data_IF_270089219239
#
_entry.id   IF_270089219239
#
_cell.length_a   1.000
_cell.length_b   1.000
_cell.length_c   1.000
_cell.angle_alpha   90.00
_cell.angle_beta   90.00
_cell.angle_gamma   90.00
#
_symmetry.space_group_name_H-M   'P 1'
#
loop_
_entity.id
_entity.type
_entity.pdbx_description
1 polymer ?
#
# COMPACT_ATOMS: atom_id res chain seq x y z
N UNK A 1 2.03 -0.49 9.63
CA UNK A 1 1.48 -0.98 8.87
C UNK A 1 0.53 -1.48 8.33
N UNK A 2 0.03 -1.06 7.26
CA UNK A 2 -1.31 -2.18 6.79
C UNK A 2 -1.29 -3.44 5.96
N UNK A 3 -1.42 -4.54 6.00
CA UNK A 3 -0.99 -5.39 5.24
C UNK A 3 -2.61 -6.21 4.47
N UNK A 4 -2.42 -6.21 3.27
CA UNK A 4 -3.51 -6.42 2.19
C UNK A 4 -3.01 -7.56 1.28
N UNK A 5 -4.49 -8.64 1.90
CA UNK A 5 -4.28 -9.98 1.00
C UNK A 5 -5.01 -10.27 -0.11
N UNK A 6 -4.11 -10.36 -1.65
CA UNK A 6 -4.60 -10.32 -2.66
C UNK A 6 -6.23 -11.69 -2.48
N UNK A 7 -6.54 -11.30 -4.14
CA UNK A 7 -7.78 -11.85 -4.30
C UNK A 7 -8.08 -13.53 -4.56
N UNK A 8 -8.56 -14.43 -3.92
CA UNK A 8 -8.40 -15.92 -4.06
C UNK A 8 -8.05 -15.83 -5.76
N UNK A 9 -7.25 -17.36 -5.60
CA UNK A 9 -6.65 -17.69 -7.10
C UNK A 9 -5.29 -16.64 -7.36
N UNK A 10 -5.31 -15.76 -7.12
CA UNK A 10 -4.16 -14.38 -7.10
C UNK A 10 -2.76 -14.60 -6.05
N UNK A 11 -1.48 -14.04 -6.54
CA UNK A 11 -0.72 -14.38 -5.93
C UNK A 11 0.13 -12.55 -5.89
N UNK A 12 1.09 -12.40 -5.13
CA UNK A 12 1.36 -11.23 -4.94
C UNK A 12 2.56 -10.85 -5.88
N UNK A 13 3.19 -11.80 -6.59
CA UNK A 13 4.66 -12.30 -7.60
C UNK A 13 3.81 -12.13 -8.89
N UNK A 14 2.47 -12.73 -8.87
CA UNK A 14 1.76 -12.80 -10.15
C UNK A 14 1.48 -11.41 -11.05
N UNK A 15 0.85 -10.57 -9.63
CA UNK A 15 -0.06 -9.59 -10.06
C UNK A 15 1.51 -8.31 -10.00
N UNK A 16 1.84 -8.74 -9.36
CA UNK A 16 3.18 -7.30 -9.12
C UNK A 16 4.46 -8.03 -9.67
N UNK A 17 5.00 -8.36 -10.41
CA UNK A 17 6.34 -9.60 -11.14
C UNK A 17 7.53 -8.33 -10.83
N UNK A 18 7.58 -7.08 -10.88
CA UNK A 18 8.40 -6.39 -10.33
C UNK A 18 7.90 -5.64 -9.25
N UNK A 19 8.36 -5.62 -8.58
CA UNK A 19 7.64 -4.68 -7.27
C UNK A 19 8.53 -3.03 -6.86
N UNK A 20 9.72 -3.45 -7.34
CA UNK A 20 10.70 -2.41 -7.29
C UNK A 20 10.06 -1.02 -8.77
N UNK A 21 10.31 -2.18 -9.39
CA UNK A 21 9.57 -1.11 -10.91
C UNK A 21 8.35 -0.58 -10.45
N UNK A 22 7.50 -1.05 -10.04
CA UNK A 22 6.11 -0.73 -10.17
C UNK A 22 5.93 0.33 -9.22
N UNK A 23 6.81 -0.19 -7.86
CA UNK A 23 6.34 1.16 -6.95
C UNK A 23 7.19 2.68 -7.23
N UNK A 24 8.43 2.59 -7.66
CA UNK A 24 8.57 3.82 -8.78
C UNK A 24 8.30 4.42 -9.53
N UNK A 25 7.46 3.66 -10.51
CA UNK A 25 6.34 4.22 -11.21
C UNK A 25 5.27 4.35 -10.62
N UNK A 26 4.57 4.23 -9.56
CA UNK A 26 3.53 4.81 -8.92
C UNK A 26 4.00 6.19 -7.86
N UNK A 27 5.32 5.98 -7.32
CA UNK A 27 4.94 6.88 -6.20
C UNK A 27 6.69 7.87 -6.19
N UNK A 28 7.23 7.43 -7.24
CA UNK A 28 8.70 7.70 -7.28
C UNK A 28 10.01 6.80 -6.90
N UNK A 29 11.14 7.63 -7.12
CA UNK A 29 12.24 6.77 -6.94
C UNK A 29 12.49 6.06 -5.41
N UNK A 30 12.77 4.97 -5.31
CA UNK A 30 13.16 3.83 -4.34
C UNK A 30 14.43 4.68 -3.12
N UNK A 31 14.36 5.21 -1.87
CA UNK A 31 15.42 5.83 -1.19
C UNK A 31 16.30 4.99 -0.55
N UNK A 32 15.32 4.07 0.07
CA UNK A 32 16.16 2.69 1.01
C UNK A 32 15.02 1.76 1.23
N UNK A 33 15.41 0.94 1.99
CA UNK A 33 14.26 -0.17 2.71
C UNK A 33 14.26 -0.20 3.98
N UNK A 34 13.28 -0.97 4.45
CA UNK A 34 12.90 -1.09 6.02
C UNK A 34 12.45 -2.22 6.26
N UNK A 35 12.66 -3.09 7.54
CA UNK A 35 12.35 -4.49 7.66
C UNK A 35 11.30 -4.48 7.98
N UNK A 36 10.63 -5.39 8.02
CA UNK A 36 8.96 -5.61 8.05
C UNK A 36 8.86 -7.36 8.39
N UNK A 37 8.78 -7.64 9.65
CA UNK A 37 8.18 -9.48 9.72
C UNK A 37 8.96 -9.92 9.02
N UNK A 38 10.49 -9.94 9.21
CA UNK A 38 11.28 -10.39 8.60
C UNK A 38 11.27 -10.26 6.73
N UNK A 39 10.97 -9.54 5.95
CA UNK A 39 11.08 -9.20 4.81
C UNK A 39 11.57 -7.59 4.35
N UNK A 40 12.03 -7.30 3.17
CA UNK A 40 12.37 -5.82 3.38
C UNK A 40 11.20 -5.43 2.87
N UNK A 41 11.09 -3.95 2.76
CA UNK A 41 10.22 -3.19 2.23
C UNK A 41 10.72 -2.02 1.42
N UNK A 42 10.26 -1.95 0.55
CA UNK A 42 10.69 -0.57 -0.71
C UNK A 42 10.43 1.28 0.45
N UNK A 43 11.32 1.59 0.67
CA UNK A 43 10.80 3.20 1.06
C UNK A 43 10.91 4.63 -0.30
N UNK A 44 10.10 4.63 -0.22
CA UNK A 44 10.41 6.22 -0.89
C UNK A 44 10.15 6.91 -0.22
N UNK A 45 11.37 7.80 -0.09
CA UNK A 45 11.66 9.11 0.58
C UNK A 45 10.96 10.53 0.49
N UNK A 46 10.97 10.71 -1.10
CA UNK A 46 10.59 11.70 -1.80
C UNK A 46 9.65 11.02 -3.19
N UNK A 47 8.21 11.00 -2.57
CA UNK A 47 7.48 10.54 -3.61
C UNK A 47 6.92 11.62 -4.44
N UNK A 48 6.85 11.55 -5.78
CA UNK A 48 6.42 12.03 -6.90
C UNK A 48 4.84 13.33 -6.68
N UNK A 49 4.28 12.62 -6.13
CA UNK A 49 2.82 13.42 -5.21
C UNK A 49 3.57 13.94 -3.67
N UNK A 50 3.25 15.40 -3.81
CA UNK A 50 2.99 16.17 -2.48
C UNK A 50 2.37 15.93 -1.51
N UNK A 51 1.37 14.77 -1.85
CA UNK A 51 0.66 14.91 -0.44
C UNK A 51 1.28 13.35 0.04
N UNK A 52 2.25 12.76 -0.21
CA UNK A 52 2.76 11.71 0.21
C UNK A 52 3.98 12.23 0.65
N UNK A 53 4.40 12.46 2.45
CA UNK A 53 5.81 12.54 2.70
C UNK A 53 6.37 11.17 2.59
N UNK A 54 6.19 9.88 2.56
CA UNK A 54 7.03 8.35 2.80
C UNK A 54 5.83 7.66 2.19
N UNK A 55 6.15 6.81 1.64
CA UNK A 55 6.18 5.99 1.00
C UNK A 55 6.55 3.72 1.56
N UNK A 56 6.15 3.46 2.55
CA UNK A 56 6.95 2.13 2.79
C UNK A 56 5.85 1.11 1.90
N UNK A 57 6.48 0.17 1.50
CA UNK A 57 5.97 -0.67 0.62
C UNK A 57 6.57 -2.17 0.30
N UNK A 58 5.67 -3.03 0.15
CA UNK A 58 6.41 -4.56 -0.48
C UNK A 58 5.87 -5.82 -0.01
N UNK A 59 6.10 -7.27 -0.64
CA UNK A 59 5.63 -8.28 0.17
C UNK A 59 6.31 -8.70 1.47
N UNK A 60 5.51 -9.13 1.97
CA UNK A 60 5.55 -9.88 3.46
C UNK A 60 5.34 -11.31 3.50
N UNK A 61 6.50 -12.28 3.13
CA UNK A 61 6.60 -13.40 2.86
C UNK A 61 6.51 -14.46 4.15
N UNK A 62 5.48 -15.20 4.08
CA UNK A 62 5.56 -16.00 5.16
C UNK A 62 4.97 -17.94 5.12
N UNK A 63 5.56 -18.49 5.78
CA UNK A 63 5.62 -19.92 5.66
C UNK A 63 4.57 -20.14 5.75
N UNK A 64 3.89 -21.00 4.93
CA UNK A 64 2.66 -21.90 4.46
C UNK A 64 1.36 -21.31 4.15
N UNK A 65 1.68 -19.89 4.02
CA UNK A 65 0.63 -19.01 3.33
C UNK A 65 1.01 -18.36 2.27
N UNK A 66 0.10 -17.66 1.58
CA UNK A 66 0.41 -16.89 0.58
C UNK A 66 1.12 -15.42 1.05
N UNK A 67 2.12 -14.77 0.18
CA UNK A 67 2.41 -13.81 0.66
C UNK A 67 1.27 -12.25 0.57
N UNK A 68 1.59 -11.62 1.74
CA UNK A 68 0.82 -10.38 1.57
C UNK A 68 1.29 -8.91 1.02
N UNK A 69 0.66 -8.13 0.83
CA UNK A 69 0.93 -6.90 0.73
C UNK A 69 1.25 -6.43 2.08
N UNK A 70 2.19 -5.30 2.24
CA UNK A 70 2.01 -4.51 3.26
C UNK A 70 2.56 -2.84 2.99
N UNK A 71 1.81 -1.63 3.47
CA UNK A 71 2.01 -0.96 2.54
C UNK A 71 2.10 0.24 4.37
N UNK A 72 2.41 1.17 4.10
CA UNK A 72 2.70 2.42 4.78
C UNK A 72 2.26 3.46 3.81
N UNK A 73 1.35 4.71 3.61
CA UNK A 73 1.31 5.96 3.40
C UNK A 73 1.56 7.20 4.25
N UNK A 74 2.21 7.78 4.30
CA UNK A 74 2.58 8.93 5.14
C UNK A 74 1.92 9.93 4.57
N UNK A 75 0.87 10.90 4.54
CA UNK A 75 0.15 11.61 4.15
C UNK A 75 0.62 12.91 5.09
N UNK A 76 0.77 14.38 3.72
CA UNK A 76 0.65 15.58 4.70
C UNK A 76 -0.80 15.99 4.96
N UNK A 77 -0.95 17.09 6.27
CA UNK A 77 -2.22 16.94 6.17
C UNK A 77 -2.77 18.08 5.60
N UNK A 78 -4.13 17.72 5.02
CA UNK A 78 -5.01 17.74 4.06
C UNK A 78 -5.39 19.55 3.99
N UNK A 79 -5.37 20.26 5.43
CA UNK A 79 -5.39 21.65 5.51
C UNK A 79 -4.09 22.34 5.13
N UNK A 80 -3.04 21.81 5.01
CA UNK A 80 -1.69 21.74 4.35
C UNK A 80 -1.71 22.23 2.83
N UNK A 81 -2.06 20.76 2.90
CA UNK A 81 -2.39 20.20 1.06
C UNK A 81 -3.53 21.56 0.13
N UNK A 82 -4.24 21.78 0.67
CA UNK A 82 -5.12 22.70 -0.03
C UNK A 82 -4.62 23.79 0.16
N UNK A 83 -4.31 24.43 1.48
CA UNK A 83 -3.58 25.99 1.07
C UNK A 83 -2.93 25.92 -0.14
N UNK A 84 -2.08 24.82 -0.13
CA UNK A 84 -0.79 25.28 -0.76
C UNK A 84 -1.26 25.02 -2.38
N UNK A 85 -2.38 24.57 -2.90
CA UNK A 85 -3.63 24.27 -4.22
C UNK A 85 -3.14 23.34 -4.74
N UNK A 86 -2.73 22.62 -4.08
CA UNK A 86 -2.48 21.03 -4.14
C UNK A 86 -3.33 19.95 -4.36
N UNK A 87 -4.83 20.73 -4.54
CA UNK A 87 -6.33 20.10 -4.57
C UNK A 87 -6.19 18.51 -5.82
N UNK A 88 -5.78 18.98 -6.80
CA UNK A 88 -5.60 18.55 -8.08
C UNK A 88 -4.46 17.14 -7.43
N UNK A 89 -3.42 17.21 -7.18
CA UNK A 89 -2.65 16.58 -6.32
C UNK A 89 -3.41 15.59 -5.52
N UNK A 90 -4.31 15.70 -4.36
CA UNK A 90 -4.68 14.95 -3.58
C UNK A 90 -5.90 14.02 -4.26
N UNK A 91 -6.34 14.83 -5.21
CA UNK A 91 -7.30 13.36 -6.22
C UNK A 91 -6.23 12.60 -7.00
N UNK A 92 -4.86 13.29 -7.29
CA UNK A 92 -4.18 11.82 -7.98
C UNK A 92 -3.24 11.00 -7.10
N UNK A 93 -3.21 11.35 -5.46
CA UNK A 93 -2.85 10.68 -4.36
C UNK A 93 -3.65 9.28 -4.33
N UNK A 94 -5.37 9.87 -4.25
CA UNK A 94 -6.39 8.62 -3.84
C UNK A 94 -6.28 7.86 -5.30
N UNK A 95 -6.37 8.48 -6.16
CA UNK A 95 -6.37 7.31 -7.45
C UNK A 95 -5.43 6.25 -7.13
N UNK A 96 -3.75 7.00 -6.99
CA UNK A 96 -2.39 5.96 -7.26
C UNK A 96 -2.59 4.76 -5.76
N UNK A 97 -3.05 5.55 -4.75
CA UNK A 97 -3.46 4.16 -3.80
C UNK A 97 -4.34 3.39 -4.49
N UNK A 98 -5.42 4.03 -5.02
CA UNK A 98 -6.44 2.82 -4.90
C UNK A 98 -5.88 1.93 -6.56
N UNK A 99 -5.68 2.09 -7.38
CA UNK A 99 -4.90 1.77 -8.36
C UNK A 99 -4.07 0.67 -8.03
N UNK A 100 -3.05 1.46 -7.35
CA UNK A 100 -1.75 0.48 -6.78
C UNK A 100 -2.07 -0.79 -6.14
N UNK A 101 -3.12 -0.77 -4.94
CA UNK A 101 -3.48 -1.74 -4.06
C UNK A 101 -4.49 -2.44 -4.89
N UNK A 102 -5.36 -1.97 -5.86
CA UNK A 102 -6.59 -2.84 -6.67
C UNK A 102 -5.43 -3.69 -7.56
N UNK A 103 -3.99 -3.44 -8.28
CA UNK A 103 -3.37 -3.83 -9.47
C UNK A 103 -2.44 -5.11 -8.24
N UNK A 104 -2.46 -5.09 -7.35
CA UNK A 104 -1.30 -5.53 -6.27
C UNK A 104 -2.27 -6.75 -5.67
N UNK A 105 -3.98 -6.20 -5.41
CA UNK A 105 -4.02 -6.96 -4.60
C UNK A 105 -5.39 -7.92 -5.10
N UNK A 106 -5.77 -7.11 -6.75
CA UNK A 106 -6.67 -7.88 -7.37
C UNK A 106 -8.26 -7.37 -6.59
N UNK A 107 -7.92 -6.41 -5.60
CA UNK A 107 -9.40 -6.11 -5.06
C UNK A 107 -9.68 -4.53 -4.94
N UNK A 108 -10.61 -4.13 -5.28
CA UNK A 108 -11.57 -2.57 -5.11
C UNK A 108 -11.36 -2.52 -3.57
N UNK A 109 -11.45 -0.91 -3.50
CA UNK A 109 -11.22 -0.34 -1.82
C UNK A 109 -13.08 -1.28 -1.52
N UNK A 110 -13.36 -1.67 -1.72
CA UNK A 110 -14.98 -2.23 -0.62
C UNK A 110 -14.22 -3.61 -0.84
N UNK A 111 -13.53 -4.21 -1.50
CA UNK A 111 -13.01 -5.28 -1.37
C UNK A 111 -12.39 -5.46 0.29
N UNK A 112 -10.88 -4.49 -0.20
CA UNK A 112 -10.20 -4.15 0.85
C UNK A 112 -10.65 -3.67 2.14
N UNK A 113 -11.47 -2.95 2.59
CA UNK A 113 -12.08 -2.88 3.41
C UNK A 113 -12.93 -3.87 4.32
N UNK A 114 -13.78 -4.42 3.44
CA UNK A 114 -14.05 -5.58 3.91
C UNK A 114 -13.43 -6.88 5.07
N UNK A 115 -12.67 -7.11 3.86
CA UNK A 115 -11.69 -7.97 3.49
C UNK A 115 -11.00 -7.45 5.72
N UNK A 116 -10.53 -6.17 5.61
CA UNK A 116 -10.29 -6.02 7.06
C UNK A 116 -10.70 -5.76 8.03
N UNK A 117 -11.99 -5.51 7.69
CA UNK A 117 -13.02 -5.44 8.97
C UNK A 117 -13.08 -6.99 9.10
N UNK A 118 -13.22 -7.99 8.56
CA UNK A 118 -13.58 -9.42 9.04
C UNK A 118 -12.31 -9.69 9.61
N UNK A 119 -10.53 -9.47 9.26
CA UNK A 119 -9.70 -9.73 10.10
C UNK A 119 -9.59 -9.21 11.22
N UNK A 120 -10.32 -8.03 11.63
CA UNK A 120 -10.54 -7.63 13.25
C UNK A 120 -11.57 -8.29 13.34
N UNK A 121 -13.06 -8.50 13.29
CA UNK A 121 -13.31 -9.25 14.01
C UNK A 121 -12.98 -10.82 14.27
N UNK A 122 -12.23 -11.23 13.06
CA UNK A 122 -11.78 -12.74 14.07
C UNK A 122 -10.95 -12.62 15.26
N UNK A 123 -10.23 -11.08 14.95
CA UNK A 123 -9.30 -11.47 16.33
C UNK A 123 -9.75 -10.51 17.69
N UNK A 124 -11.24 -10.15 17.62
CA UNK A 124 -11.83 -9.79 18.91
C UNK A 124 -12.37 -11.34 19.20
N UNK A 125 -11.96 -11.39 21.07
CA UNK A 125 -12.65 -12.75 21.58
C UNK A 125 -14.31 -12.10 21.60
N UNK A 126 -14.77 -13.54 21.37
CA UNK A 126 -16.19 -13.67 21.49
C UNK A 126 -16.51 -14.11 23.04
N UNK A 127 -17.18 -12.73 23.35
CA UNK A 127 -17.51 -12.43 24.84
C UNK A 127 -19.42 -12.84 25.21
#
# INVERSE_FOLDING_TARGET
>A
MKEYKMRRGETLEENIPDMEATVEDYFGPITGTEEYNGSDLHVVGDPKNPVFEKVVVGAVKYSGKKDTLAVHFEERDAADVIAEGNADAAQDAVNAKNEFLLEATGRDAKARRDSLKRAVEDEAPDY
#
